data_IF_902135263178
#
_entry.id   IF_902135263178
#
_cell.length_a   1.000
_cell.length_b   1.000
_cell.length_c   1.000
_cell.angle_alpha   90.00
_cell.angle_beta   90.00
_cell.angle_gamma   90.00
#
_symmetry.space_group_name_H-M   'P 1'
#
loop_
_entity.id
_entity.type
_entity.pdbx_description
1 polymer ?
#
# COMPACT_ATOMS: atom_id res chain seq x y z
N UNK A 1 6.56 4.30 -5.90
CA UNK A 1 7.20 5.21 -6.43
C UNK A 1 8.86 5.44 -5.85
N UNK A 2 9.53 5.69 -7.01
CA UNK A 2 10.84 5.39 -6.19
C UNK A 2 11.86 6.36 -7.08
N UNK A 3 12.71 7.14 -6.86
CA UNK A 3 13.03 8.30 -7.45
C UNK A 3 14.73 7.77 -7.38
N UNK A 4 15.92 8.29 -8.22
CA UNK A 4 16.83 8.13 -8.47
C UNK A 4 17.56 9.00 -9.52
N UNK A 5 18.89 9.13 -9.73
CA UNK A 5 19.54 10.19 -10.36
C UNK A 5 20.22 9.18 -11.10
N UNK A 6 20.17 9.27 -12.47
CA UNK A 6 21.01 9.23 -13.85
C UNK A 6 22.21 9.88 -13.99
N UNK A 7 23.19 9.32 -14.75
CA UNK A 7 24.72 9.82 -14.82
C UNK A 7 23.66 10.54 -16.48
N UNK A 8 23.54 10.34 -17.32
CA UNK A 8 23.14 10.12 -18.58
C UNK A 8 21.67 10.60 -18.61
N UNK A 9 21.40 11.47 -19.72
CA UNK A 9 20.10 12.08 -20.00
C UNK A 9 19.26 10.92 -21.04
N UNK A 10 18.53 10.99 -20.74
CA UNK A 10 17.35 9.66 -21.42
C UNK A 10 16.43 10.52 -22.68
N UNK A 11 16.41 10.59 -23.85
CA UNK A 11 15.61 11.51 -24.93
C UNK A 11 14.49 10.82 -24.94
N UNK A 12 14.38 9.38 -24.74
CA UNK A 12 13.09 8.97 -24.58
C UNK A 12 12.60 8.06 -23.19
N UNK A 13 12.37 8.09 -22.26
CA UNK A 13 11.93 7.79 -21.45
C UNK A 13 10.99 6.67 -21.77
N UNK A 14 10.65 6.15 -23.02
CA UNK A 14 10.11 4.73 -23.35
C UNK A 14 10.88 3.77 -23.47
N UNK A 15 12.14 4.11 -23.65
CA UNK A 15 12.94 3.01 -24.33
C UNK A 15 13.76 2.88 -22.84
N UNK A 16 13.96 3.67 -21.76
CA UNK A 16 14.29 2.97 -20.66
C UNK A 16 13.03 2.24 -19.50
N UNK A 17 11.45 2.71 -19.52
CA UNK A 17 10.94 2.20 -19.19
C UNK A 17 10.42 0.19 -19.96
N UNK A 18 10.81 -0.09 -21.11
CA UNK A 18 11.12 -0.81 -21.48
C UNK A 18 12.12 -1.73 -21.09
N UNK A 19 13.35 -1.02 -21.05
CA UNK A 19 14.57 -1.75 -20.98
C UNK A 19 14.67 -2.26 -19.03
N UNK A 20 13.67 -1.42 -18.21
CA UNK A 20 13.85 -2.13 -17.16
C UNK A 20 12.49 -3.13 -17.06
N UNK A 21 11.95 -3.30 -17.57
CA UNK A 21 10.61 -3.73 -17.40
C UNK A 21 10.90 -5.68 -18.21
N UNK A 22 12.29 -5.40 -18.66
CA UNK A 22 12.81 -6.30 -19.69
C UNK A 22 13.62 -6.91 -19.20
N UNK A 23 14.29 -6.21 -17.71
CA UNK A 23 15.70 -7.06 -16.91
C UNK A 23 15.51 -7.59 -15.42
N UNK A 24 14.24 -6.85 -14.94
CA UNK A 24 13.34 -7.33 -13.56
C UNK A 24 12.77 -8.55 -13.40
N UNK A 25 12.75 -9.64 -12.24
CA UNK A 25 12.63 -10.93 -12.12
C UNK A 25 10.62 -10.63 -12.50
N UNK A 26 9.99 -11.63 -12.80
CA UNK A 26 8.65 -11.51 -13.21
C UNK A 26 7.28 -10.69 -12.18
N UNK A 27 7.91 -10.56 -10.78
CA UNK A 27 7.20 -10.42 -9.92
C UNK A 27 7.43 -8.51 -9.83
N UNK A 28 8.32 -8.04 -10.42
CA UNK A 28 8.59 -6.58 -10.23
C UNK A 28 8.20 -5.73 -11.71
N UNK A 29 7.22 -5.30 -11.62
CA UNK A 29 6.86 -4.01 -13.07
C UNK A 29 7.17 -2.52 -12.71
N UNK A 30 7.60 -2.03 -13.69
CA UNK A 30 7.82 -0.39 -14.02
C UNK A 30 6.60 -0.38 -14.40
N UNK A 31 5.35 0.89 -13.70
CA UNK A 31 4.07 0.47 -14.24
C UNK A 31 4.28 2.56 -15.33
N UNK A 32 5.32 3.07 -14.58
CA UNK A 32 5.59 4.44 -15.28
C UNK A 32 6.94 4.60 -14.78
N UNK A 33 7.09 5.62 -16.01
CA UNK A 33 8.54 6.18 -15.80
C UNK A 33 8.04 8.00 -16.43
N UNK A 34 8.69 8.96 -15.22
CA UNK A 34 8.63 10.51 -15.58
C UNK A 34 10.16 11.08 -14.86
N UNK A 35 10.05 12.06 -15.73
CA UNK A 35 11.27 13.16 -15.04
C UNK A 35 10.70 14.04 -14.46
N UNK A 36 11.13 14.48 -13.53
CA UNK A 36 10.55 14.68 -11.91
C UNK A 36 12.02 16.04 -11.94
N UNK A 37 11.85 16.96 -10.99
CA UNK A 37 11.93 18.26 -11.02
C UNK A 37 13.14 18.10 -9.73
N UNK A 38 14.64 18.47 -9.81
CA UNK A 38 16.14 18.05 -9.11
C UNK A 38 15.62 18.06 -7.38
N UNK A 39 14.91 18.44 -7.11
CA UNK A 39 14.26 18.78 -5.14
C UNK A 39 13.37 17.72 -5.10
N UNK A 40 12.77 17.05 -6.15
CA UNK A 40 11.65 15.94 -5.98
C UNK A 40 12.44 14.44 -5.27
N UNK A 41 11.58 14.50 -3.92
CA UNK A 41 12.26 12.94 -3.39
C UNK A 41 11.00 12.24 -2.80
N UNK A 42 10.87 11.11 -3.55
CA UNK A 42 9.89 9.95 -3.56
C UNK A 42 9.18 10.05 -1.96
N UNK A 43 10.13 9.90 -0.88
CA UNK A 43 9.75 10.00 0.47
C UNK A 43 8.80 11.17 0.84
N UNK A 44 9.63 12.45 0.91
CA UNK A 44 9.39 13.46 0.94
C UNK A 44 8.58 14.48 0.45
N UNK A 45 8.13 14.19 -0.56
CA UNK A 45 7.67 15.16 -1.59
C UNK A 45 6.14 14.28 -1.40
N UNK A 46 6.08 13.06 -0.67
CA UNK A 46 4.88 12.48 -1.10
C UNK A 46 3.83 12.79 0.10
N UNK A 47 2.60 13.50 -0.39
CA UNK A 47 1.74 13.65 0.44
C UNK A 47 0.94 13.08 1.95
N UNK A 48 0.65 12.04 1.35
CA UNK A 48 -0.33 10.88 1.33
C UNK A 48 0.09 9.56 1.09
N UNK A 49 0.00 8.38 2.07
CA UNK A 49 -0.37 7.30 1.14
C UNK A 49 -1.50 6.17 1.76
N UNK A 50 -2.04 5.46 0.85
CA UNK A 50 -3.15 4.85 0.99
C UNK A 50 -2.55 3.26 1.09
N UNK A 51 -3.49 2.66 2.10
CA UNK A 51 -2.99 1.26 2.17
C UNK A 51 -4.15 0.47 1.89
N UNK A 52 -4.63 -0.41 1.24
CA UNK A 52 -5.74 -1.75 1.27
C UNK A 52 -5.29 -3.03 1.69
N UNK A 53 -5.76 -3.56 2.72
CA UNK A 53 -5.75 -4.90 3.76
C UNK A 53 -7.14 -5.60 2.88
N UNK A 54 -6.63 -6.37 2.52
CA UNK A 54 -8.21 -7.56 2.25
C UNK A 54 -8.10 -9.25 3.24
N UNK A 55 -9.33 -9.12 3.91
CA UNK A 55 -9.06 -10.18 4.48
C UNK A 55 -10.34 -11.12 3.86
N UNK A 56 -9.83 -12.54 3.59
CA UNK A 56 -10.61 -13.63 2.88
C UNK A 56 -11.38 -14.59 4.42
N UNK A 57 -12.70 -13.83 4.21
CA UNK A 57 -13.98 -14.25 5.37
C UNK A 57 -14.66 -15.33 5.42
N UNK A 58 -14.06 -16.28 5.31
CA UNK A 58 -14.59 -17.78 4.80
C UNK A 58 -14.25 -19.04 5.79
N UNK A 59 -15.12 -19.65 6.20
CA UNK A 59 -14.09 -21.09 6.95
C UNK A 59 -13.06 -21.44 5.93
N UNK A 60 -12.86 -21.66 4.28
CA UNK A 60 -12.00 -22.10 3.45
C UNK A 60 -11.23 -21.39 2.82
N UNK A 61 -9.82 -20.81 2.45
CA UNK A 61 -9.41 -20.26 1.92
C UNK A 61 -9.52 -20.16 0.56
N UNK A 62 -9.96 -19.53 -0.16
CA UNK A 62 -9.55 -19.46 -1.91
C UNK A 62 -7.99 -19.91 -2.32
N UNK A 63 -7.52 -20.94 -2.55
CA UNK A 63 -6.04 -21.03 -3.04
C UNK A 63 -5.79 -19.94 -3.79
N UNK A 64 -6.38 -19.26 -4.91
CA UNK A 64 -5.95 -17.96 -5.56
C UNK A 64 -5.71 -16.91 -5.13
N UNK A 65 -6.20 -16.66 -3.92
CA UNK A 65 -6.09 -15.61 -3.22
C UNK A 65 -5.00 -15.80 -1.66
N UNK A 66 -4.35 -16.73 -1.69
CA UNK A 66 -3.58 -17.41 -0.60
C UNK A 66 -2.51 -16.10 -0.45
N UNK A 67 -1.51 -15.84 -1.67
CA UNK A 67 -0.71 -15.16 -1.27
C UNK A 67 -1.35 -13.33 -1.07
N UNK A 68 -2.23 -12.77 -1.09
CA UNK A 68 -3.20 -11.69 -1.22
C UNK A 68 -3.93 -11.56 -0.31
N UNK A 69 -4.42 -12.11 0.13
CA UNK A 69 -5.14 -11.76 1.40
C UNK A 69 -5.41 -12.58 3.04
N UNK A 70 -5.68 -12.07 3.95
CA UNK A 70 -5.60 -12.81 4.76
C UNK A 70 -6.40 -13.22 5.18
N UNK A 71 -6.29 -14.48 5.61
CA UNK A 71 -7.24 -15.62 5.74
C UNK A 71 -7.98 -15.50 7.27
N UNK A 72 -8.90 -15.46 7.64
CA UNK A 72 -10.12 -15.29 8.71
C UNK A 72 -11.21 -15.76 8.56
N UNK A 73 -11.17 -16.92 9.58
CA UNK A 73 -12.21 -18.38 9.50
C UNK A 73 -13.78 -17.88 10.18
N UNK A 74 -13.25 -16.72 11.28
CA UNK A 74 -14.64 -16.38 11.92
C UNK A 74 -15.53 -15.03 11.30
N UNK A 75 -16.39 -15.54 11.54
CA UNK A 75 -17.59 -14.40 10.81
C UNK A 75 -17.15 -12.93 11.52
N UNK A 76 -16.59 -12.03 10.19
CA UNK A 76 -16.96 -10.46 11.22
C UNK A 76 -17.71 -10.08 10.97
N UNK A 77 -18.41 -9.05 11.83
CA UNK A 77 -19.72 -7.45 11.58
C UNK A 77 -18.90 -7.05 11.19
N UNK A 78 -19.02 -6.72 9.93
CA UNK A 78 -18.65 -5.73 9.01
C UNK A 78 -19.29 -4.24 9.66
N UNK A 79 -20.74 -4.25 9.97
CA UNK A 79 -21.01 -2.82 10.52
C UNK A 79 -20.15 -2.46 11.90
N UNK A 80 -19.78 -3.15 12.90
CA UNK A 80 -19.30 -2.87 13.98
C UNK A 80 -17.71 -2.67 13.14
N UNK A 81 -17.31 -3.49 12.41
CA UNK A 81 -15.87 -3.06 11.61
C UNK A 81 -16.12 -1.50 11.50
N UNK A 82 -17.22 -1.32 10.85
CA UNK A 82 -17.47 -0.03 9.93
C UNK A 82 -17.57 1.57 10.92
N UNK A 83 -18.33 0.94 12.26
CA UNK A 83 -18.67 2.17 12.99
C UNK A 83 -17.12 2.32 14.35
N UNK A 84 -16.23 1.27 14.03
CA UNK A 84 -15.11 1.13 14.63
C UNK A 84 -13.97 2.09 14.12
N UNK A 85 -14.15 1.52 12.70
CA UNK A 85 -12.99 2.65 11.45
C UNK A 85 -13.43 4.26 11.62
N UNK A 86 -14.42 4.34 12.36
CA UNK A 86 -14.86 6.42 12.26
C UNK A 86 -13.55 6.60 13.35
N UNK A 87 -13.82 5.61 14.56
CA UNK A 87 -12.82 6.07 15.87
C UNK A 87 -11.27 6.08 15.52
N UNK A 88 -10.80 6.02 14.35
CA UNK A 88 -9.49 6.48 13.60
C UNK A 88 -9.17 7.58 12.80
N UNK A 89 -10.51 8.28 12.51
CA UNK A 89 -10.17 9.26 11.66
C UNK A 89 -9.93 10.57 12.67
N UNK A 90 -9.03 11.23 11.95
CA UNK A 90 -8.28 12.49 12.83
C UNK A 90 -6.89 12.16 13.38
N UNK A 91 -6.64 13.23 13.93
CA UNK A 91 -5.12 13.03 14.79
C UNK A 91 -5.37 12.14 16.02
N UNK A 92 -4.05 11.40 15.67
CA UNK A 92 -4.26 10.16 17.14
C UNK A 92 -2.66 10.21 17.42
N UNK A 93 -2.57 9.82 18.78
CA UNK A 93 -1.56 8.67 18.97
C UNK A 93 -1.51 7.35 19.18
N UNK A 94 -0.32 6.91 17.92
CA UNK A 94 -0.71 5.76 17.19
C UNK A 94 -0.16 4.38 18.30
N UNK A 95 0.82 5.12 19.32
CA UNK A 95 2.00 4.35 20.37
C UNK A 95 1.52 3.09 20.36
N UNK A 96 0.08 2.59 20.75
CA UNK A 96 -0.21 1.35 20.85
C UNK A 96 0.02 0.36 19.54
N UNK A 97 0.06 1.07 18.45
CA UNK A 97 0.18 0.01 17.09
C UNK A 97 1.07 0.09 16.23
N UNK A 98 2.43 0.78 17.57
CA UNK A 98 3.67 0.56 16.59
C UNK A 98 4.99 -0.45 17.38
N UNK A 99 4.82 -1.25 16.10
CA UNK A 99 6.41 -2.19 16.63
C UNK A 99 7.57 -1.81 17.06
N UNK A 100 8.27 -2.18 18.00
CA UNK A 100 9.80 -1.77 18.31
C UNK A 100 10.63 -2.10 17.05
N UNK A 101 11.10 -1.68 16.23
CA UNK A 101 11.96 -1.84 15.11
C UNK A 101 13.03 -1.43 15.65
N UNK A 102 13.92 -2.01 14.43
CA UNK A 102 15.37 -2.41 15.27
C UNK A 102 16.21 -1.01 15.14
N UNK A 103 15.69 0.13 14.92
CA UNK A 103 16.01 1.50 14.78
C UNK A 103 15.82 2.53 15.93
N UNK A 104 14.71 1.51 16.70
CA UNK A 104 13.84 2.56 17.79
C UNK A 104 12.86 2.74 17.39
N UNK A 105 12.24 3.54 18.45
CA UNK A 105 11.01 4.17 18.59
C UNK A 105 10.83 5.20 17.03
N UNK A 106 9.68 5.46 16.54
CA UNK A 106 9.53 7.17 15.64
C UNK A 106 9.69 8.14 16.96
N UNK A 107 10.33 9.10 16.10
CA UNK A 107 10.57 10.31 17.19
C UNK A 107 9.00 10.87 18.06
N UNK A 108 8.21 10.47 16.53
CA UNK A 108 6.67 11.36 16.97
C UNK A 108 5.35 10.10 16.26
N UNK A 109 4.42 9.49 17.49
CA UNK A 109 3.93 8.64 17.01
C UNK A 109 2.63 9.12 16.53
N UNK A 110 2.05 10.91 16.33
CA UNK A 110 1.10 11.09 16.11
C UNK A 110 0.92 10.95 14.59
N UNK A 111 -0.23 10.62 13.88
CA UNK A 111 -0.66 10.66 12.60
C UNK A 111 -2.11 10.70 12.31
N UNK A 112 -2.61 11.32 11.41
CA UNK A 112 -3.62 11.96 11.16
C UNK A 112 -4.03 10.80 9.59
N UNK A 113 -5.36 10.40 10.06
CA UNK A 113 -5.88 9.30 9.09
C UNK A 113 -6.86 10.31 8.50
N UNK A 114 -6.98 10.19 7.56
CA UNK A 114 -8.09 11.61 6.25
C UNK A 114 -9.05 10.55 5.90
N UNK A 115 -9.04 8.64 5.91
CA UNK A 115 -10.26 7.77 5.19
C UNK A 115 -9.98 6.71 5.97
N UNK A 116 -10.90 6.14 6.65
CA UNK A 116 -10.59 4.69 6.77
C UNK A 116 -11.91 3.79 6.52
N UNK A 117 -11.81 2.90 5.30
CA UNK A 117 -13.25 2.43 4.63
C UNK A 117 -13.25 1.17 5.69
N UNK A 118 -14.22 0.47 5.17
CA UNK A 118 -14.48 -1.07 5.74
C UNK A 118 -15.57 -1.73 4.53
N UNK A 119 -15.10 -2.03 3.58
CA UNK A 119 -15.94 -2.71 2.17
C UNK A 119 -16.10 -4.06 2.37
N UNK A 120 -17.23 -4.21 2.17
CA UNK A 120 -17.37 -5.97 1.74
C UNK A 120 -17.33 -6.13 0.09
N UNK A 121 -16.78 -6.31 0.09
CA UNK A 121 -16.20 -7.44 -1.68
C UNK A 121 -17.21 -8.48 -1.74
N UNK A 122 -18.02 -7.96 -2.94
CA UNK A 122 -18.96 -9.46 -3.42
C UNK A 122 -18.19 -9.96 -4.43
N UNK A 123 -17.86 -11.50 -4.43
CA UNK A 123 -17.05 -11.76 -5.19
C UNK A 123 -18.33 -12.70 -6.67
N UNK A 124 -18.60 -11.97 -7.33
CA UNK A 124 -19.37 -12.26 -8.44
C UNK A 124 -18.39 -13.38 -9.16
N UNK A 125 -18.22 -14.38 -9.62
CA UNK A 125 -17.93 -15.38 -10.37
C UNK A 125 -18.76 -15.23 -11.74
N UNK A 126 -18.08 -14.95 -12.78
CA UNK A 126 -18.39 -15.08 -14.00
C UNK A 126 -18.85 -16.14 -14.69
N UNK A 127 -20.16 -17.03 -14.61
CA UNK A 127 -20.17 -18.48 -14.99
C UNK A 127 -19.91 -18.22 -16.57
#
# INVERSE_FOLDING_TARGET
>A
VAHFTTPFFFDQLESLHAGLNGVLPPDIRVREVAAVKTDFHARYSALKKTYHYKIYNDAIMDPFQNLYAYHFAHKLNIDVMRQAAKYFIGQHDFSAFITMSRGGLPTDPRREIFRFDVVKMVTFYLT
#
